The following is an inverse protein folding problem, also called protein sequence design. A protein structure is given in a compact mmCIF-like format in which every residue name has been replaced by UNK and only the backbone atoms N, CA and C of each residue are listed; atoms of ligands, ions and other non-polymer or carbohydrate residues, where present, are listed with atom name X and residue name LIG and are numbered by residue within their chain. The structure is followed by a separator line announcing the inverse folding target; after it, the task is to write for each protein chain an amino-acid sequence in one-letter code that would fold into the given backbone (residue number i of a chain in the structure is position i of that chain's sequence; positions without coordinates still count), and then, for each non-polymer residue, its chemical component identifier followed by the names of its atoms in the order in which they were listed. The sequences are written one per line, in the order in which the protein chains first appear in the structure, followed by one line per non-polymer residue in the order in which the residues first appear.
data_IF_761675728617
#
_entry.id   IF_761675728617
#
_cell.length_a   1.000
_cell.length_b   1.000
_cell.length_c   1.000
_cell.angle_alpha   90.00
_cell.angle_beta   90.00
_cell.angle_gamma   90.00
#
_symmetry.space_group_name_H-M   'P 1'
#
loop_
_entity.id
_entity.type
_entity.pdbx_description
1 polymer ?
#
# COMPACT_ATOMS: atom_id res chain seq x y z
N UNK A 1 10.90 -0.50 -11.28
CA UNK A 1 9.31 -0.50 -12.36
C UNK A 1 8.30 -1.45 -11.02
N UNK A 2 8.83 -2.48 -10.43
CA UNK A 2 8.11 -3.37 -9.35
C UNK A 2 7.44 -2.36 -8.18
N UNK A 3 8.41 -1.39 -7.57
CA UNK A 3 7.34 -0.64 -6.67
C UNK A 3 6.53 0.15 -7.23
N UNK A 4 6.91 0.86 -8.76
CA UNK A 4 5.37 1.71 -9.26
C UNK A 4 4.30 0.87 -9.51
N UNK A 5 4.13 -0.13 -9.72
CA UNK A 5 3.10 -1.29 -10.35
C UNK A 5 2.54 -1.67 -8.58
N UNK A 6 3.08 -1.81 -7.66
CA UNK A 6 2.68 -2.42 -6.31
C UNK A 6 1.71 -0.89 -5.60
N UNK A 7 2.48 0.14 -5.49
CA UNK A 7 1.63 1.19 -5.71
C UNK A 7 0.92 1.60 -6.55
N UNK A 8 0.67 1.30 -8.02
CA UNK A 8 -0.81 1.53 -8.50
C UNK A 8 -1.70 0.57 -8.44
N UNK A 9 -0.98 -0.66 -8.02
CA UNK A 9 -2.27 -1.77 -7.48
C UNK A 9 -2.53 -1.09 -6.42
N UNK A 10 -2.13 -0.92 -5.66
CA UNK A 10 -2.70 -0.26 -4.05
C UNK A 10 -3.43 0.84 -4.02
N UNK A 11 -3.06 1.69 -5.03
CA UNK A 11 -4.20 2.55 -4.92
C UNK A 11 -5.71 2.13 -6.04
N UNK A 12 -5.05 1.31 -7.02
CA UNK A 12 -6.33 0.82 -7.82
C UNK A 12 -7.59 -0.13 -6.38
N UNK A 13 -6.73 -0.99 -5.85
CA UNK A 13 -7.50 -1.88 -5.03
C UNK A 13 -8.34 -0.91 -4.17
N UNK A 14 -7.53 0.17 -3.22
CA UNK A 14 -8.30 1.15 -2.40
C UNK A 14 -9.31 2.05 -3.11
N UNK A 15 -9.06 2.72 -4.79
CA UNK A 15 -10.20 3.45 -5.13
C UNK A 15 -11.50 2.35 -5.31
N UNK A 16 -11.33 1.24 -6.18
CA UNK A 16 -12.21 -0.04 -6.01
C UNK A 16 -13.03 -0.20 -5.01
N UNK A 17 -12.33 -1.09 -4.02
CA UNK A 17 -12.88 -1.05 -2.54
C UNK A 17 -13.94 -0.15 -2.16
N UNK A 18 -13.52 1.37 -2.60
CA UNK A 18 -14.06 2.52 -2.02
C UNK A 18 -15.79 2.93 -2.61
N UNK A 19 -15.31 2.65 -4.15
CA UNK A 19 -16.70 2.34 -5.05
C UNK A 19 -17.22 1.41 -4.60
N UNK A 20 -17.09 0.10 -4.71
CA UNK A 20 -17.86 -0.91 -4.39
C UNK A 20 -18.28 -0.26 -2.91
N UNK A 21 -18.19 0.02 -2.07
CA UNK A 21 -18.78 0.41 -0.66
C UNK A 21 -19.67 1.14 -0.57
N UNK A 22 -19.28 2.65 -1.15
CA UNK A 22 -20.58 3.60 -1.96
C UNK A 22 -21.41 3.45 -2.13
N UNK A 23 -21.24 2.34 -3.40
CA UNK A 23 -22.42 1.66 -4.41
C UNK A 23 -22.79 0.17 -3.83
N UNK A 24 -22.50 -0.49 -2.88
CA UNK A 24 -23.11 -1.81 -1.79
C UNK A 24 -24.19 -1.70 -2.48
N UNK A 25 -25.26 -1.42 -1.46
CA UNK A 25 -26.94 -1.18 -1.68
C UNK A 25 -27.49 -1.15 -2.94
N UNK A 26 -26.31 0.04 -4.28
CA UNK A 26 -27.07 -0.06 -5.52
C UNK A 26 -26.70 -1.35 -6.33
N UNK A 27 -25.68 -2.17 -5.82
CA UNK A 27 -24.85 -3.40 -6.33
C UNK A 27 -26.09 -4.04 -5.94
N UNK A 28 -26.12 -4.61 -4.46
CA UNK A 28 -27.00 -5.88 -3.89
C UNK A 28 -28.93 -5.76 -4.57
N UNK A 29 -29.11 -3.77 -4.84
CA UNK A 29 -30.23 -4.03 -5.62
C UNK A 29 -30.88 -4.46 -7.03
N UNK A 30 -29.35 -3.62 -8.03
CA UNK A 30 -29.46 -4.45 -9.07
C UNK A 30 -29.00 -5.13 -9.58
N UNK A 31 -27.74 -6.00 -8.64
CA UNK A 31 -27.17 -6.98 -9.32
C UNK A 31 -27.37 -8.52 -8.81
N UNK A 32 -28.14 -8.49 -7.70
CA UNK A 32 -28.13 -9.12 -6.39
C UNK A 32 -26.69 -9.46 -6.17
N UNK A 33 -26.00 -8.24 -5.75
CA UNK A 33 -24.21 -8.87 -5.29
C UNK A 33 -24.51 -8.65 -3.83
N UNK A 34 -25.19 -9.40 -2.88
CA UNK A 34 -25.18 -9.69 -1.64
C UNK A 34 -23.54 -9.45 -1.06
N UNK A 35 -22.98 -9.66 -1.61
CA UNK A 35 -21.36 -9.71 -0.83
C UNK A 35 -20.64 -8.06 -1.27
N UNK A 36 -21.66 -7.02 -1.72
CA UNK A 36 -21.18 -6.07 -2.19
C UNK A 36 -19.65 -5.37 -0.80
N UNK A 37 -20.46 -5.45 -0.31
CA UNK A 37 -19.96 -4.42 1.02
C UNK A 37 -18.27 -5.40 1.85
N UNK A 38 -18.66 -6.87 2.09
CA UNK A 38 -17.70 -7.77 2.29
C UNK A 38 -16.23 -7.47 1.30
N UNK A 39 -16.81 -7.29 -0.29
CA UNK A 39 -15.43 -7.65 -0.72
C UNK A 39 -14.95 -6.24 -1.24
N UNK A 40 -15.46 -4.91 -0.85
CA UNK A 40 -15.38 -3.27 -0.89
C UNK A 40 -14.14 -3.46 0.14
N UNK A 41 -14.60 -4.22 1.28
CA UNK A 41 -13.98 -3.91 2.53
C UNK A 41 -12.48 -4.59 2.78
N UNK A 42 -12.81 -5.86 1.56
CA UNK A 42 -11.32 -6.65 1.42
C UNK A 42 -10.64 -6.15 0.53
N UNK A 43 -10.96 -5.53 -0.41
CA UNK A 43 -10.08 -4.73 -1.30
C UNK A 43 -9.58 -3.72 -1.08
N UNK A 44 -10.48 -2.97 0.22
CA UNK A 44 -10.00 -1.38 0.52
C UNK A 44 -8.61 -1.77 1.29
N UNK A 45 -8.86 -2.93 2.68
CA UNK A 45 -7.56 -3.28 3.53
C UNK A 45 -6.43 -3.89 2.89
N UNK A 46 -6.85 -4.35 1.66
CA UNK A 46 -5.24 -5.33 0.95
C UNK A 46 -4.97 -4.26 0.07
N UNK A 47 -5.25 -2.80 -0.42
CA UNK A 47 -4.77 -1.99 -1.10
C UNK A 47 -4.07 -0.80 0.13
N UNK A 48 -4.92 -0.56 1.09
CA UNK A 48 -4.00 -0.11 2.52
C UNK A 48 -2.90 -0.74 2.67
N UNK A 49 -2.84 -1.58 2.95
CA UNK A 49 -1.89 -2.96 3.47
C UNK A 49 -0.79 -3.13 2.33
N UNK A 50 -0.48 -2.80 0.87
CA UNK A 50 0.49 -2.92 -0.24
C UNK A 50 0.63 -2.05 -0.01
N UNK A 51 0.03 -0.55 0.19
CA UNK A 51 0.75 0.79 0.38
C UNK A 51 1.54 1.10 1.58
N UNK A 52 1.15 0.62 2.31
CA UNK A 52 1.98 0.41 4.25
C UNK A 52 3.43 -0.20 3.49
N UNK A 53 2.74 -1.41 3.40
CA UNK A 53 4.31 -2.09 2.71
C UNK A 53 5.33 -1.66 1.96
N UNK A 54 4.78 -0.82 0.65
CA UNK A 54 5.61 0.20 0.36
C UNK A 54 6.34 1.35 1.16
N UNK A 55 5.85 1.94 1.42
CA UNK A 55 6.42 2.94 2.63
C UNK A 55 7.20 2.45 3.05
N UNK A 56 6.83 0.91 4.28
CA UNK A 56 7.94 0.54 5.21
C UNK A 56 9.36 0.02 4.41
N UNK A 57 9.17 -0.14 3.00
CA UNK A 57 10.30 -0.67 2.49
C UNK A 57 11.08 0.45 1.66
N UNK A 58 10.66 1.62 1.57
CA UNK A 58 11.10 3.05 1.41
C UNK A 58 12.09 3.73 3.01
N UNK A 59 10.93 3.61 4.09
CA UNK A 59 11.67 3.52 5.45
C UNK A 59 13.29 2.97 5.49
N UNK A 60 12.96 1.45 4.70
CA UNK A 60 14.36 0.46 5.12
C UNK A 60 15.26 0.90 4.65
N UNK A 61 14.93 1.81 3.24
CA UNK A 61 16.32 1.85 2.46
C UNK A 61 16.77 3.40 3.10
N UNK A 62 16.07 4.20 3.22
CA UNK A 62 16.14 5.24 3.92
C UNK A 62 17.51 4.95 5.41
N UNK A 63 16.83 3.98 6.20
CA UNK A 63 17.66 3.67 7.42
C UNK A 63 19.16 3.08 7.22
N UNK A 64 19.11 1.70 6.23
CA UNK A 64 20.08 1.39 5.36
C UNK A 64 21.21 2.50 4.98
N UNK A 65 20.78 3.88 4.00
CA UNK A 65 21.04 4.61 3.66
C UNK A 65 22.64 5.72 4.78
N UNK A 66 21.41 5.76 5.81
CA UNK A 66 21.88 6.63 7.08
C UNK A 66 23.04 5.72 8.21
N UNK A 67 22.88 4.30 7.91
CA UNK A 67 23.65 3.05 8.56
C UNK A 67 25.12 3.67 7.76
N UNK A 68 25.39 3.78 6.53
CA UNK A 68 26.23 3.55 5.65
C UNK A 68 27.19 4.69 5.70
N UNK A 69 25.81 5.95 5.97
CA UNK A 69 26.72 7.27 5.99
C UNK A 69 27.54 7.11 7.12
N UNK A 70 26.94 6.85 8.28
CA UNK A 70 27.80 6.65 9.81
C UNK A 70 28.81 5.85 9.70
N UNK A 71 29.14 4.55 8.94
CA UNK A 71 29.90 4.06 8.85
C UNK A 71 31.55 4.24 8.50
N UNK A 72 30.58 5.15 6.95
CA UNK A 72 31.93 6.02 6.53
C UNK A 72 32.25 7.50 7.72
N UNK A 73 31.45 8.24 7.82
CA UNK A 73 32.05 8.96 9.01
C UNK A 73 33.12 8.39 10.18
N UNK A 74 32.65 7.41 10.71
CA UNK A 74 33.15 6.47 12.05
C UNK A 74 34.49 6.41 11.32
N UNK A 75 34.70 5.22 10.12
CA UNK A 75 36.11 5.08 9.19
C UNK A 75 37.13 6.35 9.11
N UNK A 76 36.44 7.48 8.76
CA UNK A 76 37.25 8.79 8.47
C UNK A 76 37.50 9.57 10.04
N UNK A 77 36.73 9.17 11.17
CA UNK A 77 37.33 9.59 11.96
C UNK A 77 38.45 8.66 12.78
N UNK A 78 38.40 7.61 12.64
CA UNK A 78 39.41 6.43 12.79
C UNK A 78 40.90 6.37 11.82
N UNK A 79 40.91 6.91 11.48
CA UNK A 79 41.91 6.83 10.04
C UNK A 79 42.45 7.71 9.48
#
# INVERSE_FOLDING_TARGET
MWHKILIFLGVSLVSIGMAILQFAWYFEWYHNFEYAHEVGCILLYTGIALLLAGIALSLARVARALENIGQLMAMKVVG
#
